data_IF_834531571417
#
_entry.id   IF_834531571417
#
_cell.length_a   1.000
_cell.length_b   1.000
_cell.length_c   1.000
_cell.angle_alpha   90.00
_cell.angle_beta   90.00
_cell.angle_gamma   90.00
#
_symmetry.space_group_name_H-M   'P 1'
#
loop_
_entity.id
_entity.type
_entity.pdbx_description
1 polymer ?
#
# COMPACT_ATOMS: atom_id res chain seq x y z
N UNK A 1 -28.31 21.37 -33.97
CA UNK A 1 -28.13 20.24 -31.99
C UNK A 1 -28.56 19.02 -31.77
N UNK A 2 -26.81 18.41 -32.58
CA UNK A 2 -27.16 17.18 -32.73
C UNK A 2 -25.64 16.46 -32.06
N UNK A 3 -25.05 17.44 -31.68
CA UNK A 3 -23.09 17.22 -30.93
C UNK A 3 -23.04 17.58 -30.09
N UNK A 4 -23.86 17.79 -28.92
CA UNK A 4 -23.82 18.14 -27.50
C UNK A 4 -23.79 17.02 -27.07
N UNK A 5 -24.78 15.74 -27.24
CA UNK A 5 -25.03 14.34 -26.85
C UNK A 5 -24.23 13.68 -26.61
N UNK A 6 -23.20 13.88 -27.25
CA UNK A 6 -21.80 12.90 -27.45
C UNK A 6 -20.81 13.51 -26.66
N UNK A 7 -20.52 14.40 -26.43
CA UNK A 7 -19.71 14.88 -25.49
C UNK A 7 -20.08 14.51 -23.92
N UNK A 8 -20.50 14.23 -23.77
CA UNK A 8 -22.13 13.91 -22.09
C UNK A 8 -21.34 12.57 -21.92
N UNK A 9 -21.24 11.91 -22.96
CA UNK A 9 -20.86 10.05 -22.82
C UNK A 9 -19.42 10.00 -22.26
N UNK A 10 -18.10 11.03 -23.17
CA UNK A 10 -16.85 10.67 -22.72
C UNK A 10 -16.47 11.21 -21.58
N UNK A 11 -16.97 11.99 -20.84
CA UNK A 11 -17.13 12.63 -19.20
C UNK A 11 -17.39 11.96 -18.73
N UNK A 12 -18.42 10.73 -18.72
CA UNK A 12 -18.48 9.59 -17.55
C UNK A 12 -17.57 7.99 -17.55
N UNK A 13 -17.03 8.03 -18.48
CA UNK A 13 -16.24 6.93 -18.70
C UNK A 13 -14.87 6.28 -17.86
N UNK A 14 -14.56 8.16 -17.23
CA UNK A 14 -13.19 8.33 -16.58
C UNK A 14 -13.06 7.79 -14.97
N UNK A 15 -14.20 7.31 -14.49
CA UNK A 15 -14.53 7.52 -13.01
C UNK A 15 -14.46 6.41 -12.45
N UNK A 16 -14.33 4.83 -12.73
CA UNK A 16 -13.93 4.03 -11.88
C UNK A 16 -12.51 3.60 -12.16
N UNK A 17 -11.48 4.38 -11.50
CA UNK A 17 -10.04 3.59 -11.62
C UNK A 17 -10.38 3.05 -9.94
N UNK A 18 -10.86 1.65 -10.06
CA UNK A 18 -10.87 0.86 -8.94
C UNK A 18 -9.58 1.02 -8.15
N UNK A 19 -9.70 1.13 -6.75
CA UNK A 19 -8.30 1.45 -6.01
C UNK A 19 -7.85 0.05 -6.02
N UNK A 20 -6.27 -0.43 -6.21
CA UNK A 20 -5.98 -1.94 -6.26
C UNK A 20 -5.20 -1.43 -5.16
N UNK A 21 -5.31 -2.10 -3.86
CA UNK A 21 -4.19 -1.90 -3.09
C UNK A 21 -3.10 -2.28 -3.06
N UNK A 22 -1.52 -1.74 -2.53
CA UNK A 22 -0.73 -2.16 -2.91
C UNK A 22 -0.30 -3.18 -1.37
N UNK A 23 0.12 -4.47 -2.37
CA UNK A 23 0.51 -6.02 -1.59
C UNK A 23 1.85 -5.75 -1.57
N UNK A 24 2.50 -5.95 -0.44
CA UNK A 24 3.83 -6.56 0.03
C UNK A 24 3.59 -7.86 0.73
N UNK A 25 4.99 -8.20 0.16
CA UNK A 25 5.17 -10.05 0.87
C UNK A 25 6.49 -10.22 1.29
N UNK A 26 6.60 -11.30 1.58
CA UNK A 26 7.64 -11.71 2.75
C UNK A 26 9.09 -11.61 1.83
N UNK A 27 8.89 -11.55 0.31
CA UNK A 27 9.84 -11.84 -0.46
C UNK A 27 10.39 -10.07 -0.85
N UNK A 28 9.46 -9.46 -0.88
CA UNK A 28 10.27 -7.80 -0.88
C UNK A 28 11.40 -7.60 -0.86
N UNK A 29 12.43 -6.98 -1.22
CA UNK A 29 13.24 -6.34 -1.32
C UNK A 29 13.51 -4.85 -0.97
N UNK A 30 14.26 -4.40 -0.28
CA UNK A 30 14.41 -2.95 -0.09
C UNK A 30 13.88 -2.08 -1.45
N UNK A 31 14.54 -2.49 -2.76
CA UNK A 31 14.28 -1.55 -3.73
C UNK A 31 12.68 -1.75 -4.11
N UNK A 32 12.57 -2.95 -3.80
CA UNK A 32 10.48 -3.02 -3.86
C UNK A 32 9.69 -2.42 -3.07
N UNK A 33 10.45 -2.07 -1.73
CA UNK A 33 9.83 -1.74 -0.83
C UNK A 33 9.61 -0.02 -1.20
N UNK A 34 11.04 0.45 -1.38
CA UNK A 34 10.50 2.21 -1.94
C UNK A 34 9.66 1.83 -3.05
N UNK A 35 9.58 1.22 -3.92
CA UNK A 35 8.81 1.45 -5.14
C UNK A 35 7.74 1.21 -4.59
N UNK A 36 7.24 0.33 -4.23
CA UNK A 36 6.17 0.45 -2.62
C UNK A 36 5.14 1.85 -2.27
N UNK A 37 6.23 2.24 -1.44
CA UNK A 37 6.20 3.42 -1.20
C UNK A 37 5.67 4.66 -1.97
N UNK A 38 6.87 5.16 -2.85
CA UNK A 38 6.63 5.82 -4.05
C UNK A 38 5.08 5.38 -5.21
N UNK A 39 4.65 3.83 -5.18
CA UNK A 39 3.19 4.18 -5.54
C UNK A 39 2.12 3.94 -4.66
N UNK A 40 2.33 4.07 -3.57
CA UNK A 40 1.39 4.68 -2.28
C UNK A 40 1.31 5.89 -2.19
N UNK A 41 2.34 6.90 -1.99
CA UNK A 41 2.52 8.23 -2.14
C UNK A 41 1.40 8.65 -3.43
N UNK A 42 1.89 8.05 -5.12
CA UNK A 42 1.71 8.78 -5.95
C UNK A 42 0.08 8.41 -5.99
N UNK A 43 -0.35 7.09 -5.58
CA UNK A 43 -1.98 7.16 -5.79
C UNK A 43 -2.61 7.35 -4.39
N UNK A 44 -1.98 7.74 -2.97
CA UNK A 44 -3.36 8.28 -2.22
C UNK A 44 -2.44 9.26 -1.84
N UNK A 45 -1.85 10.41 -2.76
CA UNK A 45 -1.22 11.92 -2.20
C UNK A 45 -1.08 11.57 -0.64
N UNK A 46 -0.48 10.66 -0.04
CA UNK A 46 0.18 10.66 1.42
C UNK A 46 1.18 10.20 1.53
N UNK A 47 2.46 10.75 2.45
CA UNK A 47 3.64 9.52 2.35
C UNK A 47 3.13 8.32 3.38
N UNK A 48 3.73 7.29 3.09
CA UNK A 48 3.61 5.87 3.66
C UNK A 48 5.05 5.76 3.62
N UNK A 49 5.41 5.01 4.81
CA UNK A 49 6.80 4.52 5.08
C UNK A 49 6.46 2.93 5.64
N UNK A 50 7.60 1.78 5.11
CA UNK A 50 7.90 0.89 5.31
C UNK A 50 9.14 0.61 5.89
N UNK A 51 9.05 0.29 7.11
CA UNK A 51 10.46 -0.03 8.43
C UNK A 51 10.32 -1.54 8.41
N UNK A 52 11.57 -2.08 7.87
CA UNK A 52 11.96 -3.52 8.07
C UNK A 52 12.59 -3.69 9.30
N UNK A 53 12.25 -4.47 10.50
CA UNK A 53 12.91 -3.94 11.63
C UNK A 53 14.00 -5.53 11.12
N UNK A 54 13.40 -7.15 11.11
CA UNK A 54 14.15 -7.89 10.35
C UNK A 54 13.78 -9.20 9.18
N UNK A 55 14.80 -9.74 8.79
CA UNK A 55 14.70 -10.93 7.98
C UNK A 55 14.71 -12.03 8.45
N UNK A 56 13.90 -13.33 8.24
CA UNK A 56 14.45 -14.47 8.29
C UNK A 56 15.58 -14.93 7.85
N UNK A 57 16.47 -15.93 8.11
CA UNK A 57 17.82 -16.48 7.50
C UNK A 57 17.36 -16.85 6.14
N UNK A 58 16.13 -17.29 5.17
CA UNK A 58 16.20 -16.85 4.07
C UNK A 58 15.80 -15.78 3.61
N UNK A 59 16.32 -14.55 3.94
CA UNK A 59 16.45 -12.58 3.63
C UNK A 59 14.61 -12.38 3.72
N UNK A 60 13.94 -13.43 4.07
CA UNK A 60 12.57 -12.80 3.71
C UNK A 60 12.21 -11.80 4.95
N UNK A 61 11.50 -10.89 5.07
CA UNK A 61 10.75 -9.92 5.65
C UNK A 61 10.05 -10.81 6.95
N UNK A 62 10.36 -10.97 7.71
CA UNK A 62 10.15 -11.59 8.97
C UNK A 62 9.12 -10.09 9.92
N UNK A 63 10.22 -9.13 10.51
CA UNK A 63 9.29 -8.37 11.57
C UNK A 63 9.58 -6.64 10.26
N UNK A 64 8.13 -6.19 10.07
CA UNK A 64 8.05 -5.15 9.79
C UNK A 64 6.66 -4.11 10.35
N UNK A 65 6.73 -2.90 9.92
CA UNK A 65 5.80 -1.85 10.30
C UNK A 65 5.70 -0.89 9.34
N UNK A 66 4.80 -0.53 9.34
CA UNK A 66 4.33 0.19 8.28
C UNK A 66 3.75 1.94 8.91
N UNK A 67 4.11 3.32 8.51
CA UNK A 67 3.79 4.01 9.21
C UNK A 67 2.86 4.82 8.17
N UNK A 68 1.90 5.38 7.71
CA UNK A 68 0.96 6.05 7.15
C UNK A 68 0.71 7.79 7.67
N UNK A 69 1.04 8.65 6.90
CA UNK A 69 1.10 10.05 7.43
C UNK A 69 -0.33 11.16 6.73
N UNK A 70 -0.95 11.62 7.81
CA UNK A 70 -1.52 12.76 7.43
C UNK A 70 -0.63 14.13 6.41
N UNK A 71 -1.05 14.39 4.97
CA UNK A 71 -1.04 15.81 4.45
C UNK A 71 0.53 16.66 5.39
N UNK A 72 -0.21 17.15 6.22
CA UNK A 72 0.75 17.50 6.99
C UNK A 72 1.73 16.82 7.75
N UNK A 73 2.35 15.85 7.22
CA UNK A 73 3.20 15.35 7.89
C UNK A 73 3.32 14.73 9.03
N UNK A 74 2.15 14.59 9.61
CA UNK A 74 1.14 14.00 11.04
C UNK A 74 1.56 12.15 11.14
N UNK A 75 1.70 11.77 12.16
CA UNK A 75 1.19 10.24 11.87
C UNK A 75 -0.07 9.74 11.83
N UNK A 76 -0.67 9.48 10.80
CA UNK A 76 -2.42 8.94 10.72
C UNK A 76 -2.36 7.81 11.27
N UNK A 77 -1.96 6.59 10.72
CA UNK A 77 -1.90 5.45 11.27
C UNK A 77 -0.50 4.64 11.05
N UNK A 78 -0.50 3.91 12.13
CA UNK A 78 0.27 2.38 11.76
C UNK A 78 -0.08 1.07 11.89
N UNK A 79 0.55 -0.02 11.18
CA UNK A 79 0.25 -1.41 11.74
C UNK A 79 2.11 -2.16 11.61
N UNK A 80 1.82 -3.19 12.56
CA UNK A 80 3.32 -3.81 12.63
C UNK A 80 2.97 -5.38 12.24
N UNK A 81 3.69 -6.16 11.88
CA UNK A 81 3.87 -7.46 11.92
C UNK A 81 5.14 -8.09 12.72
N UNK A 82 5.19 -9.20 13.58
CA UNK A 82 6.89 -9.88 13.88
C UNK A 82 6.70 -11.09 12.93
N UNK A 83 5.69 -11.71 12.20
CA UNK A 83 5.85 -13.04 11.25
C UNK A 83 5.11 -12.47 9.74
N UNK A 84 4.82 -11.65 9.18
CA UNK A 84 4.91 -11.04 7.93
C UNK A 84 4.69 -12.47 6.33
N UNK A 85 2.89 -12.57 6.64
CA UNK A 85 2.59 -13.46 5.40
C UNK A 85 2.47 -12.33 4.04
N UNK A 86 1.20 -11.38 4.33
CA UNK A 86 0.93 -10.71 3.62
C UNK A 86 0.57 -9.33 4.32
N UNK A 87 0.78 -7.72 3.93
CA UNK A 87 0.01 -6.65 3.79
C UNK A 87 -0.07 -5.90 2.78
N UNK A 88 -1.20 -5.67 2.97
CA UNK A 88 -2.02 -4.73 2.02
C UNK A 88 -1.97 -3.19 2.83
N UNK A 89 -1.33 -2.43 1.56
CA UNK A 89 -1.63 -0.71 2.02
C UNK A 89 -2.75 -0.17 1.09
N UNK A 90 -3.60 0.46 2.22
CA UNK A 90 -5.44 0.49 1.27
C UNK A 90 -5.61 2.28 1.33
N UNK A 91 -6.72 2.99 1.18
CA UNK A 91 -7.21 4.13 1.23
C UNK A 91 -7.59 4.37 2.80
N UNK A 92 -8.32 3.31 3.76
CA UNK A 92 -8.47 3.56 4.56
C UNK A 92 -8.00 2.99 5.52
N UNK A 93 -6.44 2.96 4.85
CA UNK A 93 -5.03 2.47 6.43
C UNK A 93 -4.97 1.34 5.89
N UNK A 94 -3.91 0.32 6.80
CA UNK A 94 -3.25 -1.18 6.63
C UNK A 94 -3.61 -2.17 6.57
N UNK A 95 -3.86 -3.30 6.47
CA UNK A 95 -4.12 -4.72 6.73
C UNK A 95 -3.15 -5.39 6.92
N UNK A 96 -2.94 -6.51 7.58
CA UNK A 96 -1.89 -7.45 7.81
C UNK A 96 -2.33 -8.95 8.06
N UNK A 97 -1.96 -9.59 7.40
CA UNK A 97 -1.54 -11.20 7.71
C UNK A 97 -0.59 -11.35 7.75
N UNK A 98 -0.24 -12.45 9.47
CA UNK A 98 0.67 -12.82 10.18
C UNK A 98 0.87 -14.54 9.27
N UNK A 99 1.93 -15.19 9.31
CA UNK A 99 2.28 -16.64 9.43
C UNK A 99 1.51 -17.29 10.37
N UNK A 100 1.31 -18.53 10.41
CA UNK A 100 1.28 -19.04 12.01
C UNK A 100 2.64 -19.75 12.12
N UNK A 101 2.79 -19.60 13.70
CA UNK A 101 3.75 -20.24 14.24
C UNK A 101 3.54 -21.46 14.36
N UNK A 102 4.67 -21.91 13.73
CA UNK A 102 4.63 -23.18 14.17
C UNK A 102 5.37 -23.29 15.27
N UNK A 103 4.01 -24.63 16.57
CA UNK A 103 4.71 -24.10 17.72
C UNK A 103 6.01 -25.71 17.97
#
# INVERSE_FOLDING_TARGET
MKRIILLSFILFANFVLAFVPIKITPDFTDTQLREAEKRAFDHLGVKVEVEVFSRDEAGRIEKVKISRFHKDGRLATSCSSDLLEELAITEGGCWIKDRERKK
#
